data_IF_522778574540
#
_entry.id   IF_522778574540
#
_cell.length_a   1.000
_cell.length_b   1.000
_cell.length_c   1.000
_cell.angle_alpha   90.00
_cell.angle_beta   90.00
_cell.angle_gamma   90.00
#
_symmetry.space_group_name_H-M   'P 1'
#
loop_
_entity.id
_entity.type
_entity.pdbx_description
1 polymer ?
#
# COMPACT_ATOMS: atom_id res chain seq x y z
N UNK A 1 -1.76 -18.89 -7.84
CA UNK A 1 -0.88 -18.32 -7.30
C UNK A 1 0.43 -19.12 -6.68
N UNK A 2 1.51 -18.53 -6.10
CA UNK A 2 2.84 -19.45 -6.05
C UNK A 2 1.99 -20.20 -4.03
N UNK A 3 2.63 -21.08 -3.95
CA UNK A 3 1.74 -21.88 -2.71
C UNK A 3 2.28 -21.03 -1.48
N UNK A 4 1.60 -21.01 -0.30
CA UNK A 4 1.97 -19.75 1.13
C UNK A 4 2.68 -20.97 1.55
N UNK A 5 3.27 -22.06 1.35
CA UNK A 5 4.08 -23.12 2.17
C UNK A 5 3.51 -23.53 3.20
N UNK A 6 4.17 -24.43 4.22
CA UNK A 6 3.89 -25.48 5.25
C UNK A 6 3.78 -24.52 6.60
N UNK A 7 3.38 -24.71 7.74
CA UNK A 7 3.84 -23.81 8.64
C UNK A 7 5.30 -23.94 9.56
N UNK A 8 5.43 -22.81 10.11
CA UNK A 8 6.73 -22.70 11.14
C UNK A 8 6.32 -23.58 11.81
N UNK A 9 7.99 -23.26 13.16
CA UNK A 9 8.03 -24.60 13.85
C UNK A 9 6.74 -23.96 15.65
N UNK A 10 6.14 -24.54 15.75
CA UNK A 10 5.07 -24.41 17.14
C UNK A 10 4.22 -24.29 16.43
N UNK A 11 3.63 -24.00 15.40
CA UNK A 11 2.34 -23.04 15.03
C UNK A 11 1.82 -24.82 14.02
N UNK A 12 0.42 -24.55 14.31
CA UNK A 12 -0.56 -25.53 13.69
C UNK A 12 -0.95 -24.92 12.75
N UNK A 13 -1.55 -25.42 11.70
CA UNK A 13 -2.67 -25.36 10.81
C UNK A 13 -3.39 -26.07 10.29
N UNK A 14 -4.77 -25.46 10.46
CA UNK A 14 -5.95 -26.29 10.04
C UNK A 14 -6.81 -25.75 9.25
N UNK A 15 -7.12 -26.95 8.15
CA UNK A 15 -7.81 -26.27 6.65
C UNK A 15 -9.81 -26.88 7.79
N UNK A 16 -10.70 -26.20 7.51
CA UNK A 16 -11.71 -26.57 8.62
C UNK A 16 -12.91 -26.00 7.34
N UNK A 17 -14.09 -27.14 7.09
CA UNK A 17 -15.49 -26.60 6.94
C UNK A 17 -16.31 -25.25 7.76
N UNK A 18 -17.18 -24.97 7.18
CA UNK A 18 -18.34 -24.61 7.96
C UNK A 18 -18.85 -24.98 9.45
N UNK A 19 -18.48 -25.90 9.32
CA UNK A 19 -19.05 -27.36 10.50
C UNK A 19 -17.72 -27.31 11.62
N UNK A 20 -16.69 -27.10 11.21
CA UNK A 20 -15.27 -26.96 11.78
C UNK A 20 -14.43 -28.52 11.62
N UNK A 21 -14.91 -28.54 10.94
CA UNK A 21 -14.68 -30.28 10.47
C UNK A 21 -13.37 -30.19 9.68
N UNK A 22 -12.55 -31.40 9.74
CA UNK A 22 -11.35 -30.95 9.10
C UNK A 22 -11.41 -31.47 7.18
N UNK A 23 -11.34 -30.63 6.39
CA UNK A 23 -11.24 -31.04 4.84
C UNK A 23 -10.26 -31.68 4.30
N UNK A 24 -10.44 -32.80 3.38
CA UNK A 24 -9.16 -33.76 2.67
C UNK A 24 -8.49 -32.48 1.65
N UNK A 25 -7.02 -33.36 1.40
CA UNK A 25 -6.39 -32.90 0.74
C UNK A 25 -7.01 -32.22 -0.30
N UNK A 26 -6.37 -31.03 -1.14
CA UNK A 26 -7.43 -30.59 -2.61
C UNK A 26 -8.12 -30.22 -2.06
N UNK A 27 -9.09 -30.50 -1.10
CA UNK A 27 -10.20 -29.52 -0.84
C UNK A 27 -10.67 -27.91 0.15
N UNK A 28 -11.25 -26.73 -0.79
CA UNK A 28 -10.95 -25.49 0.01
C UNK A 28 -11.66 -25.56 1.14
N UNK A 29 -10.84 -24.48 2.13
CA UNK A 29 -11.55 -24.18 2.99
C UNK A 29 -10.87 -23.39 3.88
N UNK A 30 -11.58 -23.03 4.81
CA UNK A 30 -10.94 -21.65 5.99
C UNK A 30 -9.86 -21.79 6.76
N UNK A 31 -8.48 -21.18 6.72
CA UNK A 31 -7.32 -21.53 7.73
C UNK A 31 -7.38 -20.93 8.62
N UNK A 32 -7.24 -22.16 9.45
CA UNK A 32 -7.00 -21.38 11.47
C UNK A 32 -5.75 -22.26 11.49
N UNK A 33 -5.38 -21.47 12.78
CA UNK A 33 -4.15 -21.20 12.93
C UNK A 33 -4.14 -21.72 14.60
N UNK A 34 -2.98 -22.66 14.83
CA UNK A 34 -2.94 -23.17 15.91
C UNK A 34 -1.55 -23.01 16.80
N UNK A 35 -1.34 -23.37 18.33
CA UNK A 35 0.04 -23.42 18.65
C UNK A 35 0.43 -21.85 19.13
N UNK A 36 1.85 -21.79 19.70
CA UNK A 36 2.33 -20.64 20.23
C UNK A 36 2.47 -19.36 19.75
N UNK A 37 1.83 -19.40 18.30
CA UNK A 37 2.00 -18.14 17.48
C UNK A 37 0.70 -17.29 17.56
N UNK A 38 -0.06 -17.52 18.71
CA UNK A 38 -1.45 -17.01 19.15
C UNK A 38 -0.85 -15.92 19.71
N UNK A 39 -1.73 -14.65 19.66
CA UNK A 39 -1.40 -13.57 19.98
C UNK A 39 -2.78 -13.79 21.32
N UNK A 40 -2.67 -12.76 22.66
CA UNK A 40 -3.53 -13.00 23.65
C UNK A 40 -4.73 -12.71 23.39
N UNK A 41 -5.20 -11.46 22.38
CA UNK A 41 -6.40 -11.35 21.58
C UNK A 41 -6.22 -9.75 21.30
N UNK A 42 -7.62 -8.97 21.03
CA UNK A 42 -7.30 -7.89 20.52
C UNK A 42 -7.61 -6.93 21.82
N UNK A 43 -6.85 -5.47 21.72
CA UNK A 43 -6.63 -4.90 22.92
C UNK A 43 -8.06 -4.38 22.97
N UNK A 44 -8.57 -4.19 23.79
CA UNK A 44 -10.07 -3.39 24.36
C UNK A 44 -11.40 -3.70 23.36
N UNK A 45 -11.06 -5.11 22.90
CA UNK A 45 -12.24 -5.33 21.57
C UNK A 45 -12.60 -7.57 22.31
N UNK A 46 -13.00 -7.60 23.31
CA UNK A 46 -13.49 -8.83 23.88
C UNK A 46 -14.01 -9.81 23.31
N UNK A 47 -15.04 -9.22 22.68
CA UNK A 47 -16.11 -9.84 21.88
C UNK A 47 -15.25 -9.93 20.47
N UNK A 48 -14.51 -9.10 19.74
CA UNK A 48 -14.07 -9.69 18.65
C UNK A 48 -13.11 -11.01 18.73
N UNK A 49 -12.41 -10.66 19.92
CA UNK A 49 -11.10 -11.60 20.67
C UNK A 49 -12.53 -12.89 20.91
N UNK A 50 -13.35 -13.29 21.02
CA UNK A 50 -14.06 -14.27 21.48
C UNK A 50 -14.25 -14.96 19.93
N UNK A 51 -15.17 -14.14 19.06
CA UNK A 51 -15.21 -14.08 17.90
C UNK A 51 -14.20 -15.05 17.09
N UNK A 52 -12.46 -15.01 16.83
CA UNK A 52 -11.70 -14.84 16.20
C UNK A 52 -11.10 -15.84 16.71
N UNK A 53 -10.68 -15.74 18.07
CA UNK A 53 -9.92 -17.02 18.36
C UNK A 53 -10.81 -18.14 19.56
N UNK A 54 -11.48 -18.70 18.80
CA UNK A 54 -12.29 -19.63 18.84
C UNK A 54 -11.67 -20.82 19.50
N UNK A 55 -12.29 -21.95 20.20
CA UNK A 55 -12.27 -23.09 21.22
C UNK A 55 -11.62 -24.03 19.86
N UNK A 56 -10.04 -24.67 20.46
CA UNK A 56 -10.06 -25.58 19.44
C UNK A 56 -10.65 -26.58 19.51
N UNK A 57 -11.19 -27.38 18.22
CA UNK A 57 -12.18 -28.37 18.23
C UNK A 57 -11.82 -29.68 18.64
N UNK A 58 -10.21 -30.17 18.27
CA UNK A 58 -9.52 -31.21 18.40
C UNK A 58 -8.83 -31.62 19.92
N UNK A 59 -8.79 -30.18 20.82
CA UNK A 59 -7.82 -29.90 22.01
C UNK A 59 -8.58 -29.10 22.96
N UNK A 60 -8.83 -30.34 23.59
CA UNK A 60 -9.33 -29.29 25.36
C UNK A 60 -8.91 -28.10 25.52
N UNK A 61 -9.13 -27.21 26.16
CA UNK A 61 -8.24 -25.82 26.85
C UNK A 61 -7.30 -25.25 25.84
N UNK A 62 -7.34 -25.59 24.11
CA UNK A 62 -6.25 -24.57 23.65
C UNK A 62 -7.83 -24.19 22.36
N UNK A 63 -6.96 -22.67 21.58
CA UNK A 63 -7.69 -21.64 20.99
C UNK A 63 -7.20 -22.17 19.59
N UNK A 64 -7.83 -22.16 18.70
CA UNK A 64 -7.74 -21.64 17.05
C UNK A 64 -7.87 -20.16 16.72
N UNK A 65 -6.96 -19.48 16.23
CA UNK A 65 -7.34 -18.05 15.35
C UNK A 65 -8.03 -18.74 13.98
N UNK A 66 -9.22 -17.60 13.90
CA UNK A 66 -9.86 -17.95 12.89
C UNK A 66 -9.51 -16.97 11.75
N UNK A 67 -8.85 -17.49 10.36
CA UNK A 67 -7.93 -16.17 9.37
C UNK A 67 -8.86 -15.24 8.67
N UNK A 68 -10.24 -15.63 8.73
CA UNK A 68 -10.72 -15.68 7.36
C UNK A 68 -10.11 -15.61 5.41
N UNK A 69 -9.18 -16.62 5.93
CA UNK A 69 -9.15 -16.87 4.81
C UNK A 69 -9.39 -18.28 4.10
N UNK A 70 -8.98 -18.40 3.12
CA UNK A 70 -10.10 -19.54 2.08
C UNK A 70 -8.59 -20.34 1.19
N UNK A 71 -8.37 -21.47 1.77
CA UNK A 71 -7.02 -21.87 1.16
C UNK A 71 -7.19 -23.28 0.76
N UNK A 72 -6.38 -23.99 0.20
CA UNK A 72 -6.68 -25.94 0.54
C UNK A 72 -5.00 -26.06 0.45
N UNK A 73 -4.80 -27.60 0.93
CA UNK A 73 -3.43 -28.14 1.21
C UNK A 73 -3.40 -29.09 -0.12
N UNK A 74 -2.24 -28.97 -0.90
CA UNK A 74 -1.53 -28.83 -1.91
C UNK A 74 -1.14 -31.00 -1.88
N UNK A 75 -1.48 -31.70 -2.92
CA UNK A 75 -0.72 -33.26 -2.38
C UNK A 75 0.71 -32.91 -1.73
N UNK A 76 1.95 -32.03 -2.05
CA UNK A 76 2.89 -32.12 -1.88
C UNK A 76 3.38 -31.41 -0.07
N UNK A 77 2.05 -30.56 0.08
CA UNK A 77 1.74 -30.61 2.36
C UNK A 77 2.33 -28.98 1.71
N UNK A 78 2.05 -28.33 1.05
CA UNK A 78 2.48 -26.67 1.13
C UNK A 78 0.79 -26.62 0.78
N UNK A 79 0.46 -24.90 1.42
CA UNK A 79 -0.68 -24.34 1.34
C UNK A 79 -1.21 -24.24 0.28
N UNK A 80 -1.90 -23.61 -0.68
CA UNK A 80 -2.33 -22.73 -1.74
C UNK A 80 -3.55 -21.92 -0.95
N UNK A 81 -3.10 -20.77 -0.97
CA UNK A 81 -3.98 -19.23 -0.94
C UNK A 81 -5.50 -19.20 -2.37
N UNK A 82 -6.31 -19.14 -2.03
CA UNK A 82 -7.45 -19.09 -2.75
C UNK A 82 -8.53 -17.31 -2.69
N UNK A 83 -7.86 -16.75 -1.81
CA UNK A 83 -8.63 -15.79 -1.38
C UNK A 83 -9.30 -15.69 -0.49
N UNK A 84 -10.12 -14.30 0.11
CA UNK A 84 -10.30 -14.30 1.96
C UNK A 84 -12.00 -14.76 1.53
N UNK A 85 -12.37 -15.17 2.83
CA UNK A 85 -13.81 -15.41 2.90
C UNK A 85 -14.35 -13.83 3.50
N UNK A 86 -13.70 -13.40 4.32
CA UNK A 86 -13.83 -12.34 4.61
C UNK A 86 -14.08 -10.81 3.74
N UNK A 87 -14.46 -10.00 3.72
CA UNK A 87 -14.25 -8.75 2.80
C UNK A 87 -13.28 -8.39 2.37
N UNK A 88 -12.00 -8.55 3.63
CA UNK A 88 -10.80 -7.80 3.62
C UNK A 88 -10.12 -7.92 2.08
N UNK A 89 -9.42 -6.59 1.51
CA UNK A 89 -8.89 -6.01 0.08
C UNK A 89 -7.61 -5.35 0.22
N UNK A 90 -6.59 -5.81 -0.60
CA UNK A 90 -5.48 -5.12 -0.66
C UNK A 90 -5.52 -4.19 -1.98
N UNK A 91 -5.48 -2.83 -1.58
CA UNK A 91 -5.41 -1.83 -2.15
C UNK A 91 -4.20 -0.79 -1.87
N UNK A 92 -3.07 -0.76 -2.96
CA UNK A 92 -1.99 0.29 -3.19
C UNK A 92 -1.46 0.16 -1.60
N UNK A 93 -1.12 -1.45 -1.63
CA UNK A 93 -0.27 -1.57 -0.24
C UNK A 93 -0.60 -2.05 1.00
N UNK A 94 -1.73 -1.35 1.22
CA UNK A 94 -2.83 -1.32 2.91
C UNK A 94 -3.77 -2.95 2.31
N UNK A 95 -3.93 -3.32 4.15
CA UNK A 95 -4.98 -3.97 4.11
C UNK A 95 -6.05 -3.37 4.51
N UNK A 96 -7.00 -3.36 3.84
CA UNK A 96 -8.22 -2.84 3.58
C UNK A 96 -9.23 -3.96 5.20
N UNK A 97 -9.73 -3.58 5.27
CA UNK A 97 -10.83 -3.81 6.64
C UNK A 97 -11.91 -2.85 5.98
N UNK A 98 -12.78 -3.75 5.06
CA UNK A 98 -14.26 -2.81 4.13
C UNK A 98 -15.11 -2.82 5.93
N UNK A 99 -15.39 -3.47 6.43
CA UNK A 99 -16.31 -3.36 7.42
C UNK A 99 -15.65 -2.51 8.77
N UNK A 100 -14.20 -2.20 8.64
CA UNK A 100 -14.43 -1.19 9.68
C UNK A 100 -14.68 -0.11 8.73
N UNK A 101 -15.00 0.50 7.87
CA UNK A 101 -15.18 1.50 6.76
C UNK A 101 -16.66 1.33 7.48
N UNK A 102 -17.27 0.61 7.22
CA UNK A 102 -18.85 0.39 7.50
C UNK A 102 -19.20 0.86 8.38
N UNK A 103 -18.69 0.38 9.39
CA UNK A 103 -19.18 0.53 10.90
C UNK A 103 -18.69 2.33 10.93
N UNK A 104 -17.53 2.82 10.70
CA UNK A 104 -17.64 4.19 10.64
C UNK A 104 -18.58 4.64 10.29
N UNK A 105 -19.15 4.86 9.20
CA UNK A 105 -19.94 5.25 8.17
C UNK A 105 -21.37 5.16 8.96
N UNK A 106 -21.51 3.84 9.70
CA UNK A 106 -23.03 3.53 10.49
C UNK A 106 -22.85 4.39 11.76
N UNK A 107 -22.28 5.03 12.24
CA UNK A 107 -21.83 5.55 13.34
C UNK A 107 -22.44 7.16 13.30
N UNK A 108 -22.47 7.71 11.82
CA UNK A 108 -22.96 8.87 11.30
C UNK A 108 -25.01 8.93 11.54
N UNK A 109 -25.05 10.08 12.47
CA UNK A 109 -26.70 9.58 12.65
C UNK A 109 -27.56 10.11 11.80
N UNK A 110 -27.17 10.11 10.28
CA UNK A 110 -28.11 10.16 9.29
C UNK A 110 -27.88 8.92 8.30
N UNK A 111 -26.96 8.08 8.36
CA UNK A 111 -26.69 6.75 7.83
C UNK A 111 -27.25 5.79 8.27
N UNK A 112 -28.35 4.55 7.68
CA UNK A 112 -29.28 3.46 8.00
C UNK A 112 -28.59 2.33 7.75
N UNK A 113 -27.69 2.56 6.86
CA UNK A 113 -26.89 1.31 6.31
C UNK A 113 -25.94 1.90 5.33
N UNK A 114 -24.87 1.00 5.99
CA UNK A 114 -23.66 1.35 4.65
C UNK A 114 -22.43 -0.02 3.92
N UNK A 115 -22.54 0.05 2.68
CA UNK A 115 -21.98 -1.27 2.27
C UNK A 115 -20.86 -0.56 1.47
N UNK A 116 -19.59 -1.01 1.96
CA UNK A 116 -18.34 -0.60 1.08
C UNK A 116 -17.61 -2.10 0.57
N UNK A 117 -17.19 -1.26 -0.93
CA UNK A 117 -16.69 -2.86 -1.72
C UNK A 117 -15.59 -2.14 -2.68
N UNK A 118 -14.61 -2.93 -2.83
CA UNK A 118 -13.65 -2.55 -3.54
C UNK A 118 -14.35 -2.76 -5.45
N UNK A 119 -13.99 -1.67 -6.37
CA UNK A 119 -13.99 -2.03 -7.90
C UNK A 119 -13.23 -1.85 -8.31
N UNK A 120 -13.04 -2.62 -9.63
CA UNK A 120 -11.54 -2.84 -10.51
C UNK A 120 -12.83 -2.81 -11.86
N UNK A 121 -12.86 -1.12 -12.51
CA UNK A 121 -13.60 -0.99 -13.52
C UNK A 121 -12.48 -1.04 -14.79
N UNK A 122 -11.19 -0.56 -14.23
CA UNK A 122 -10.34 -0.60 -15.22
C UNK A 122 -9.63 -1.70 -14.75
N UNK A 123 -8.44 -2.75 -15.46
CA UNK A 123 -7.65 -3.39 -14.69
C UNK A 123 -6.33 -2.81 -14.43
N UNK A 124 -6.05 -3.21 -12.90
CA UNK A 124 -5.06 -2.71 -12.17
C UNK A 124 -5.69 -1.37 -11.24
N UNK A 125 -7.00 -0.51 -11.53
CA UNK A 125 -7.72 0.69 -10.86
C UNK A 125 -8.24 0.31 -9.53
N UNK A 126 -7.95 -0.47 -8.54
CA UNK A 126 -8.41 -0.91 -7.25
C UNK A 126 -9.21 0.53 -6.62
N UNK A 127 -10.34 0.88 -6.75
CA UNK A 127 -11.04 1.59 -5.83
C UNK A 127 -11.86 1.90 -4.80
N UNK A 128 -11.92 1.98 -3.55
CA UNK A 128 -13.10 2.05 -2.75
C UNK A 128 -14.67 2.50 -3.21
N UNK A 129 -15.71 1.72 -2.95
CA UNK A 129 -16.68 2.51 -3.31
C UNK A 129 -18.06 2.14 -1.92
N UNK A 130 -18.36 3.79 -1.39
CA UNK A 130 -19.44 3.29 -0.70
C UNK A 130 -20.97 3.42 -1.05
N UNK A 131 -21.43 2.65 -0.70
CA UNK A 131 -23.21 2.79 -1.04
C UNK A 131 -23.59 2.82 0.79
N UNK A 132 -24.76 3.81 0.69
CA UNK A 132 -25.08 4.32 1.61
C UNK A 132 -26.87 4.73 1.71
N UNK A 133 -27.27 4.04 2.24
CA UNK A 133 -28.56 3.94 2.32
C UNK A 133 -28.88 5.12 3.95
N UNK A 134 -29.40 6.75 3.58
CA UNK A 134 -29.74 7.25 4.63
C UNK A 134 -30.08 8.74 3.87
N UNK A 135 -29.61 10.18 4.76
CA UNK A 135 -29.62 11.12 4.39
C UNK A 135 -28.28 11.70 4.43
N UNK A 136 -28.07 13.09 4.26
CA UNK A 136 -27.24 13.67 4.02
C UNK A 136 -26.13 14.14 2.81
N UNK A 137 -24.78 13.87 2.97
CA UNK A 137 -24.34 14.19 1.83
C UNK A 137 -23.03 13.91 1.34
N UNK A 138 -22.08 13.68 0.22
CA UNK A 138 -21.02 12.81 -0.06
C UNK A 138 -19.79 13.65 0.73
N UNK A 139 -19.39 14.93 1.25
CA UNK A 139 -18.93 15.76 1.62
C UNK A 139 -18.90 15.63 3.12
N UNK A 140 -19.96 15.42 3.74
CA UNK A 140 -20.09 15.29 5.53
C UNK A 140 -19.70 13.55 5.42
N UNK A 141 -20.27 12.64 4.81
CA UNK A 141 -19.71 11.53 5.13
C UNK A 141 -17.90 10.89 4.97
N UNK A 142 -17.33 11.98 3.86
CA UNK A 142 -16.22 12.15 3.48
C UNK A 142 -15.56 12.55 4.69
N UNK A 143 -15.95 13.82 5.57
CA UNK A 143 -15.49 14.50 6.64
C UNK A 143 -15.50 13.56 8.06
N UNK A 144 -16.28 13.19 8.04
CA UNK A 144 -17.04 12.27 9.19
C UNK A 144 -15.77 10.96 8.87
N UNK A 145 -15.56 10.50 7.54
CA UNK A 145 -14.52 9.55 8.03
C UNK A 145 -13.51 10.00 8.04
N UNK A 146 -12.71 10.84 7.34
CA UNK A 146 -11.91 11.12 7.77
C UNK A 146 -11.11 12.13 8.92
N UNK A 147 -12.44 12.38 9.72
CA UNK A 147 -12.23 12.36 11.39
C UNK A 147 -11.53 11.07 12.30
N UNK A 148 -11.52 9.70 11.91
CA UNK A 148 -11.78 8.93 12.27
C UNK A 148 -10.69 7.88 11.41
N UNK A 149 -10.82 7.81 10.31
CA UNK A 149 -9.97 7.05 9.56
C UNK A 149 -8.63 7.44 8.66
N UNK A 150 -7.69 6.55 8.10
CA UNK A 150 -6.91 7.08 7.81
C UNK A 150 -6.94 7.43 6.01
N UNK A 151 -6.40 8.29 5.51
CA UNK A 151 -7.29 8.92 4.04
C UNK A 151 -7.07 7.80 3.40
N UNK A 152 -6.43 6.46 3.06
CA UNK A 152 -6.43 5.52 2.14
C UNK A 152 -7.57 4.81 2.58
N UNK A 153 -8.01 4.87 3.74
CA UNK A 153 -9.45 4.40 3.95
C UNK A 153 -10.87 4.83 3.48
N UNK A 154 -10.41 5.49 2.81
CA UNK A 154 -11.66 7.02 2.71
C UNK A 154 -12.22 6.38 1.42
N UNK A 155 -13.42 6.06 1.09
CA UNK A 155 -13.80 5.78 -0.32
C UNK A 155 -13.54 6.79 -1.00
N UNK A 156 -13.50 6.49 -2.52
CA UNK A 156 -12.99 7.68 -3.26
C UNK A 156 -14.60 8.13 -3.72
N UNK A 157 -15.95 7.24 -4.11
CA UNK A 157 -16.90 7.54 -4.93
C UNK A 157 -17.79 6.78 -3.49
N UNK A 158 -18.80 8.21 -3.51
CA UNK A 158 -20.30 7.46 -2.10
C UNK A 158 -21.46 7.49 -3.35
N UNK A 159 -22.60 6.47 -3.21
CA UNK A 159 -23.47 6.12 -3.91
C UNK A 159 -24.31 6.37 -3.21
N UNK A 160 -25.47 7.46 -3.06
CA UNK A 160 -26.92 7.39 -2.27
C UNK A 160 -27.68 6.75 -2.96
N UNK A 161 -28.44 5.93 -1.94
CA UNK A 161 -29.27 4.82 -2.42
C UNK A 161 -30.59 4.97 -1.45
N UNK A 162 -31.61 4.58 -2.30
CA UNK A 162 -32.71 4.10 -1.48
C UNK A 162 -33.17 3.20 -0.76
N UNK A 163 -32.32 1.98 -1.32
CA UNK A 163 -32.78 0.81 -0.28
C UNK A 163 -31.04 -0.27 -1.22
N UNK A 164 -30.85 -0.99 0.14
CA UNK A 164 -29.38 -2.17 -0.83
C UNK A 164 -30.13 -3.15 -1.19
N UNK A 165 -29.79 -3.20 -2.72
CA UNK A 165 -30.18 -4.88 -3.18
C UNK A 165 -30.02 -6.39 -2.05
N UNK A 166 -30.64 -6.62 -1.80
CA UNK A 166 -31.04 -7.93 -0.86
C UNK A 166 -31.20 -9.26 -1.90
N UNK A 167 -30.03 -10.69 -2.05
CA UNK A 167 -30.69 -11.88 -2.51
C UNK A 167 -32.05 -12.59 -1.77
N UNK A 168 -32.29 -13.60 -2.41
CA UNK A 168 -32.96 -14.36 -1.63
C UNK A 168 -33.16 -14.54 -0.48
N UNK A 169 -31.73 -14.93 -0.13
CA UNK A 169 -31.75 -15.31 1.62
C UNK A 169 -32.04 -14.05 2.66
N UNK A 170 -32.14 -12.76 2.30
CA UNK A 170 -32.27 -11.69 3.17
C UNK A 170 -30.80 -10.96 2.77
N UNK A 171 -29.89 -10.91 2.59
CA UNK A 171 -28.27 -10.80 2.46
C UNK A 171 -27.77 -9.68 1.11
N UNK A 172 -27.29 -8.75 1.63
CA UNK A 172 -26.81 -7.32 0.46
C UNK A 172 -26.48 -8.52 -0.68
N UNK A 173 -27.67 -8.05 -1.75
CA UNK A 173 -26.54 -8.88 -3.14
C UNK A 173 -25.44 -7.42 -3.94
N UNK A 174 -24.60 -7.64 -3.15
CA UNK A 174 -23.02 -6.92 -3.34
C UNK A 174 -22.98 -6.57 -5.42
N UNK A 175 -22.96 -7.94 -5.90
CA UNK A 175 -23.12 -7.88 -7.56
C UNK A 175 -23.96 -7.01 -8.18
N UNK A 176 -25.57 -6.52 -7.35
CA UNK A 176 -26.48 -5.92 -8.14
C UNK A 176 -26.12 -4.55 -7.95
N UNK A 177 -25.34 -3.62 -7.19
CA UNK A 177 -24.85 -2.65 -6.48
C UNK A 177 -24.14 -1.81 -8.10
N UNK A 178 -25.09 -0.57 -7.90
CA UNK A 178 -25.06 0.61 -9.53
C UNK A 178 -23.57 0.46 -9.47
N UNK A 179 -22.64 1.09 -10.98
CA UNK A 179 -22.19 1.11 -11.07
C UNK A 179 -21.63 2.94 -10.38
N UNK A 180 -20.93 3.25 -10.03
CA UNK A 180 -20.66 4.70 -9.83
C UNK A 180 -20.84 5.49 -11.29
N UNK A 181 -21.84 6.46 -11.58
CA UNK A 181 -21.33 7.50 -12.50
C UNK A 181 -20.38 7.92 -12.16
N UNK A 182 -19.15 8.28 -13.34
CA UNK A 182 -18.25 8.95 -13.17
C UNK A 182 -19.06 10.62 -13.21
N UNK A 183 -19.48 10.70 -12.38
CA UNK A 183 -19.67 12.43 -11.40
C UNK A 183 -18.42 12.98 -12.34
N UNK A 184 -18.20 13.28 -13.79
CA UNK A 184 -17.88 14.27 -14.23
C UNK A 184 -18.21 16.02 -13.29
N UNK A 185 -17.60 16.10 -12.92
CA UNK A 185 -17.45 17.56 -11.46
C UNK A 185 -18.45 18.61 -12.88
N UNK A 186 -19.48 18.47 -13.04
CA UNK A 186 -20.29 19.72 -14.04
C UNK A 186 -19.77 21.12 -13.42
N UNK A 187 -18.41 21.21 -13.25
CA UNK A 187 -17.84 22.79 -13.35
C UNK A 187 -17.16 22.53 -14.72
N UNK A 188 -17.05 23.31 -15.66
CA UNK A 188 -15.96 23.90 -16.46
C UNK A 188 -14.97 24.58 -15.81
N UNK A 189 -14.64 23.91 -14.80
CA UNK A 189 -12.91 24.51 -13.52
C UNK A 189 -11.82 24.95 -14.28
N UNK A 190 -12.01 25.84 -15.05
CA UNK A 190 -10.61 26.37 -15.56
C UNK A 190 -10.09 26.26 -14.90
N UNK A 191 -8.77 25.67 -14.76
CA UNK A 191 -7.38 25.88 -13.78
C UNK A 191 -7.11 26.32 -14.43
N UNK A 192 -6.02 27.50 -13.53
CA UNK A 192 -4.81 27.84 -13.34
C UNK A 192 -3.78 27.41 -13.91
N UNK A 193 -2.54 28.61 -14.59
CA UNK A 193 -1.52 27.84 -15.71
C UNK A 193 -1.10 27.38 -14.29
N UNK A 194 -0.66 27.24 -13.28
CA UNK A 194 0.10 26.32 -12.06
C UNK A 194 -1.02 25.22 -11.48
N UNK A 195 -2.19 25.10 -11.36
CA UNK A 195 -2.85 24.07 -11.69
C UNK A 195 -2.85 23.39 -12.41
N UNK A 196 -2.77 23.52 -14.16
CA UNK A 196 -2.65 22.84 -15.20
C UNK A 196 -1.64 21.79 -15.22
N UNK A 197 -0.01 22.82 -14.66
CA UNK A 197 0.82 22.10 -14.19
C UNK A 197 0.94 21.31 -13.77
N UNK A 198 0.23 21.41 -12.23
CA UNK A 198 0.04 20.27 -11.31
C UNK A 198 -0.63 19.19 -11.96
N UNK A 199 -1.74 19.28 -12.46
CA UNK A 199 -2.91 18.41 -12.87
C UNK A 199 -1.85 17.27 -13.89
N UNK A 200 -1.21 18.20 -15.01
CA UNK A 200 -0.22 17.43 -15.66
C UNK A 200 0.50 16.54 -15.04
N UNK A 201 1.06 17.46 -14.18
CA UNK A 201 2.51 15.96 -13.15
C UNK A 201 1.69 14.97 -12.83
N UNK A 202 0.53 15.23 -11.85
CA UNK A 202 -0.47 14.05 -11.18
C UNK A 202 -0.78 12.77 -12.54
N UNK A 203 -1.19 13.93 -13.89
CA UNK A 203 -2.22 12.53 -14.88
C UNK A 203 -0.69 11.90 -15.35
N UNK A 204 0.53 12.69 -15.50
CA UNK A 204 1.87 11.12 -16.17
C UNK A 204 2.06 10.43 -14.46
N UNK A 205 2.01 10.74 -13.39
CA UNK A 205 2.70 9.86 -12.56
C UNK A 205 1.55 8.76 -12.30
N UNK A 206 0.16 9.43 -11.81
CA UNK A 206 -1.03 8.53 -11.56
C UNK A 206 -1.71 7.43 -12.38
N UNK A 207 -1.42 8.20 -14.08
CA UNK A 207 -2.09 7.63 -15.35
C UNK A 207 -3.26 7.50 -15.18
N UNK A 208 -3.93 8.75 -14.65
CA UNK A 208 -5.75 9.66 -14.48
C UNK A 208 -5.45 10.33 -15.88
N UNK A 209 -6.62 10.52 -16.12
CA UNK A 209 -6.81 11.91 -16.80
C UNK A 209 -8.18 12.96 -16.58
N UNK A 210 -8.09 14.41 -16.64
CA UNK A 210 -9.22 14.89 -16.57
C UNK A 210 -9.45 15.57 -14.57
N UNK A 211 -7.93 15.65 -14.62
CA UNK A 211 -7.61 16.40 -12.85
C UNK A 211 -8.25 17.83 -12.53
N UNK A 212 -8.97 18.08 -12.02
CA UNK A 212 -9.43 18.67 -11.64
C UNK A 212 -9.04 19.71 -10.50
N UNK A 213 -9.15 20.76 -9.96
CA UNK A 213 -8.87 21.40 -9.06
C UNK A 213 -8.83 21.30 -7.62
N UNK A 214 -9.98 20.43 -7.06
CA UNK A 214 -10.36 19.85 -6.04
C UNK A 214 -10.35 18.69 -5.62
N UNK A 215 -9.32 17.97 -7.10
CA UNK A 215 -9.38 16.14 -6.89
C UNK A 215 -7.99 16.12 -6.05
N UNK A 216 -7.33 14.94 -4.90
CA UNK A 216 -6.73 14.73 -4.16
C UNK A 216 -5.80 13.79 -4.54
N UNK A 217 -4.64 14.54 -4.80
CA UNK A 217 -3.35 13.41 -4.66
C UNK A 217 -3.74 12.04 -4.76
N UNK A 218 -4.22 11.59 -3.06
CA UNK A 218 -4.07 10.64 -2.28
C UNK A 218 -5.45 10.03 -2.75
N UNK A 219 -6.42 10.32 -3.15
CA UNK A 219 -7.67 10.14 -3.29
C UNK A 219 -7.69 9.62 -4.86
N UNK A 220 -6.90 9.79 -5.55
CA UNK A 220 -6.50 9.67 -6.71
C UNK A 220 -5.45 8.51 -7.16
N UNK A 221 -5.28 8.37 -5.76
CA UNK A 221 -4.42 6.72 -5.91
C UNK A 221 -3.01 7.07 -5.78
N UNK A 222 -2.16 8.40 -5.50
CA UNK A 222 -0.92 8.63 -4.99
C UNK A 222 -1.44 7.87 -3.36
N UNK A 223 0.63 7.35 -3.55
CA UNK A 223 1.32 6.67 -2.26
C UNK A 223 2.51 7.37 -2.22
N UNK A 224 3.15 7.22 -0.95
CA UNK A 224 4.73 8.13 -0.90
C UNK A 224 5.24 7.90 -1.63
N UNK A 225 5.87 6.86 -2.38
CA UNK A 225 6.88 6.57 -3.45
C UNK A 225 6.10 7.43 -4.54
N UNK A 226 4.64 7.80 -5.60
CA UNK A 226 4.42 8.66 -6.48
C UNK A 226 4.35 9.76 -5.45
N UNK A 227 4.32 9.84 -4.67
CA UNK A 227 4.37 11.27 -3.81
C UNK A 227 5.90 11.83 -3.84
N UNK A 228 6.80 11.18 -3.82
CA UNK A 228 8.13 11.16 -3.58
C UNK A 228 8.62 11.73 -5.07
N UNK A 229 7.35 11.40 -6.52
CA UNK A 229 8.25 11.18 -7.76
C UNK A 229 7.42 12.54 -8.06
N UNK A 230 6.31 13.04 -7.76
CA UNK A 230 5.44 14.26 -7.74
C UNK A 230 6.47 15.36 -7.57
N UNK A 231 6.44 15.43 -6.01
CA UNK A 231 7.32 16.57 -5.80
C UNK A 231 8.42 16.91 -6.12
N UNK A 232 9.21 15.84 -6.29
CA UNK A 232 10.81 15.83 -7.31
C UNK A 232 10.35 16.70 -8.68
N UNK A 233 9.22 16.27 -9.55
CA UNK A 233 8.80 16.94 -10.60
C UNK A 233 8.17 18.53 -10.50
N UNK A 234 7.59 18.57 -9.11
CA UNK A 234 7.10 19.70 -9.17
C UNK A 234 8.35 21.11 -8.99
N UNK A 235 8.86 20.45 -7.92
CA UNK A 235 10.34 21.19 -7.16
C UNK A 235 10.96 21.91 -8.61
N UNK A 236 11.28 20.89 -9.56
CA UNK A 236 11.68 20.79 -10.55
C UNK A 236 11.42 22.07 -11.98
N UNK A 237 9.99 21.98 -11.84
CA UNK A 237 9.12 22.48 -13.07
C UNK A 237 8.98 24.10 -12.23
N UNK A 238 8.93 23.79 -11.12
CA UNK A 238 8.44 25.35 -10.58
C UNK A 238 9.69 26.28 -9.66
N UNK A 239 10.87 25.77 -9.35
CA UNK A 239 12.18 26.02 -9.45
C UNK A 239 12.56 26.29 -7.65
N UNK A 240 11.51 25.66 -7.17
CA UNK A 240 11.20 25.95 -5.43
C UNK A 240 11.84 24.15 -4.88
N UNK A 241 11.96 24.77 -3.25
CA UNK A 241 11.99 23.15 -2.21
C UNK A 241 10.68 23.05 -2.07
N UNK A 242 9.99 22.16 -1.75
CA UNK A 242 8.90 21.80 -2.00
C UNK A 242 8.84 20.26 -0.75
N UNK A 243 8.99 20.70 0.44
CA UNK A 243 8.93 19.04 1.20
C UNK A 243 7.85 18.63 0.86
N UNK A 244 8.27 17.16 0.98
CA UNK A 244 6.72 16.32 0.75
C UNK A 244 5.57 16.32 1.65
N UNK A 245 6.25 16.64 3.48
CA UNK A 245 5.17 17.15 3.82
C UNK A 245 3.88 18.27 3.30
N UNK A 246 4.31 19.02 2.85
CA UNK A 246 3.39 20.17 1.51
C UNK A 246 2.69 19.41 0.92
N UNK A 247 2.68 17.94 0.41
CA UNK A 247 1.87 17.61 -0.29
C UNK A 247 1.06 16.93 0.36
N UNK A 248 0.98 16.52 1.87
CA UNK A 248 0.15 15.53 2.67
C UNK A 248 -1.04 17.12 3.05
N UNK A 249 -0.27 17.97 3.52
CA UNK A 249 -0.82 19.22 4.15
C UNK A 249 -2.10 19.77 3.03
N UNK A 250 -1.76 19.97 1.62
CA UNK A 250 -1.98 20.26 0.82
C UNK A 250 -2.49 19.51 -0.64
N UNK A 251 -3.19 18.19 -0.17
CA UNK A 251 -3.46 17.40 -0.86
C UNK A 251 -4.22 17.63 -1.97
N UNK A 252 -4.84 18.84 -2.25
CA UNK A 252 -5.65 18.99 -3.89
C UNK A 252 -5.36 19.65 -4.84
N UNK A 253 -4.97 19.79 -6.03
CA UNK A 253 -4.54 20.55 -7.01
C UNK A 253 -4.71 22.05 -6.23
N UNK A 254 -5.65 22.63 -5.89
CA UNK A 254 -6.04 23.99 -5.48
C UNK A 254 -5.28 24.15 -4.52
N UNK A 255 -5.06 23.61 -3.16
CA UNK A 255 -4.64 23.68 -1.75
C UNK A 255 -3.08 23.82 -2.57
N UNK A 256 -2.71 23.09 -2.75
CA UNK A 256 -1.08 22.85 -3.49
C UNK A 256 -0.68 24.17 -4.70
N UNK A 257 -1.71 24.23 -5.11
CA UNK A 257 -1.32 25.57 -6.44
C UNK A 257 -1.15 26.45 -5.27
N UNK A 258 -2.41 27.01 -4.09
CA UNK A 258 -2.09 28.49 -3.33
C UNK A 258 -0.65 28.07 -2.32
N UNK A 259 -0.08 27.08 -2.18
CA UNK A 259 0.84 27.20 -1.40
C UNK A 259 2.65 26.89 -2.07
N UNK A 260 2.35 26.55 -3.60
CA UNK A 260 3.48 26.65 -4.48
C UNK A 260 3.20 28.45 -4.25
N UNK A 261 2.43 29.10 -5.03
CA UNK A 261 2.84 30.13 -5.26
C UNK A 261 2.87 31.41 -4.00
N UNK A 262 2.72 30.45 -2.48
CA UNK A 262 3.18 31.54 -1.37
C UNK A 262 4.63 31.07 -1.40
N UNK A 263 5.31 29.79 -1.73
CA UNK A 263 6.91 29.34 -1.78
C UNK A 263 7.33 30.03 -2.89
N UNK A 264 6.82 30.51 -4.04
CA UNK A 264 7.59 31.09 -5.28
C UNK A 264 8.02 32.74 -4.97
N UNK A 265 6.72 33.18 -4.19
CA UNK A 265 7.22 34.47 -3.48
C UNK A 265 8.04 34.80 -1.57
N UNK A 266 8.38 33.76 -1.46
CA UNK A 266 9.41 33.66 -0.52
C UNK A 266 11.00 33.52 -1.08
N UNK A 267 11.99 34.11 0.03
CA UNK A 267 13.14 33.99 -0.61
C UNK A 267 13.47 32.84 -0.72
N UNK A 268 12.65 31.49 -0.41
CA UNK A 268 13.50 30.24 -0.14
C UNK A 268 12.97 29.37 -1.64
N UNK A 269 14.34 30.26 -2.71
CA UNK A 269 14.36 29.32 -3.73
C UNK A 269 14.97 28.03 -3.41
N UNK A 270 15.00 26.98 -4.59
CA UNK A 270 15.66 25.81 -4.29
C UNK A 270 17.30 26.22 -4.81
N UNK A 271 18.13 26.37 -3.52
CA UNK A 271 19.73 26.48 -3.73
C UNK A 271 20.50 25.21 -3.94
N UNK A 272 19.38 24.24 -3.82
CA UNK A 272 20.51 22.90 -4.37
C UNK A 272 20.79 22.90 -5.43
N UNK A 273 21.93 23.11 -6.00
CA UNK A 273 22.67 23.20 -7.63
C UNK A 273 22.17 21.78 -8.28
N UNK A 274 21.77 21.61 -9.41
CA UNK A 274 21.14 20.37 -10.24
C UNK A 274 22.67 19.33 -9.93
N UNK A 275 22.19 18.40 -10.65
CA UNK A 275 23.34 17.25 -10.29
C UNK A 275 23.70 16.96 -11.49
N UNK A 276 25.10 17.58 -11.81
CA UNK A 276 25.70 17.65 -12.86
C UNK A 276 26.42 16.66 -12.58
N UNK A 277 26.99 15.72 -13.66
CA UNK A 277 28.01 14.86 -14.00
C UNK A 277 29.28 15.46 -13.74
N UNK A 278 29.92 14.95 -12.81
CA UNK A 278 31.60 15.34 -12.23
C UNK A 278 32.48 13.93 -12.65
N UNK A 279 33.60 14.89 -13.22
CA UNK A 279 34.72 14.09 -13.93
C UNK A 279 35.08 13.53 -12.40
N UNK A 280 35.45 11.84 -12.42
CA UNK A 280 35.87 11.30 -10.90
C UNK A 280 37.66 10.95 -10.87
N UNK A 281 37.44 11.88 -10.25
CA UNK A 281 38.80 11.99 -9.16
C UNK A 281 39.27 10.61 -8.77
N UNK A 282 41.00 10.56 -8.68
CA UNK A 282 41.20 9.18 -8.02
C UNK A 282 40.86 9.05 -6.33
N UNK A 283 40.01 9.98 -5.90
CA UNK A 283 39.35 10.10 -4.50
C UNK A 283 38.54 11.21 -4.35
N UNK A 284 37.39 10.18 -4.22
CA UNK A 284 35.78 11.16 -4.13
C UNK A 284 34.99 10.53 -3.03
N UNK A 285 34.79 11.36 -1.98
CA UNK A 285 34.26 11.55 -0.78
C UNK A 285 33.13 10.60 -0.25
N UNK A 286 33.56 10.09 0.48
CA UNK A 286 32.10 8.91 0.96
C UNK A 286 30.64 10.26 1.24
N UNK A 287 29.66 9.86 0.68
CA UNK A 287 28.24 9.83 1.34
C UNK A 287 28.50 10.05 2.78
N UNK A 288 27.60 11.07 3.34
CA UNK A 288 27.22 10.90 5.13
C UNK A 288 26.97 9.21 5.31
N UNK A 289 25.93 9.00 4.31
CA UNK A 289 25.60 7.15 4.69
C UNK A 289 26.37 6.32 4.69
N UNK A 290 27.54 6.28 3.97
CA UNK A 290 28.58 5.82 3.86
C UNK A 290 29.77 5.94 4.53
N UNK A 291 30.16 6.52 4.92
CA UNK A 291 30.87 7.58 6.01
C UNK A 291 30.48 6.44 7.44
N UNK A 292 29.52 6.46 7.54
CA UNK A 292 28.59 5.84 8.80
C UNK A 292 28.87 4.55 8.42
N UNK A 293 28.39 3.49 7.64
CA UNK A 293 28.65 2.06 7.51
C UNK A 293 30.38 1.58 7.40
N UNK A 294 31.06 2.63 6.72
CA UNK A 294 32.54 2.64 7.07
C UNK A 294 32.84 2.58 8.38
N UNK A 295 32.34 3.72 9.24
CA UNK A 295 32.98 4.06 10.56
C UNK A 295 32.64 2.24 11.54
N UNK A 296 31.24 1.99 10.97
CA UNK A 296 30.79 0.42 11.63
C UNK A 296 31.44 0.09 11.07
N UNK A 297 32.07 -0.55 9.70
CA UNK A 297 32.52 -1.76 9.56
C UNK A 297 34.18 -1.88 10.30
N UNK A 298 34.87 -0.52 10.41
CA UNK A 298 36.45 -0.13 11.25
C UNK A 298 35.22 -0.38 12.91
N UNK A 299 34.50 -0.18 13.20
CA UNK A 299 34.58 -0.73 14.66
C UNK A 299 34.01 -2.05 15.25
N UNK A 300 33.66 -2.83 14.18
CA UNK A 300 33.03 -3.92 14.29
C UNK A 300 33.59 -4.64 13.13
N UNK A 301 34.97 -5.17 12.94
CA UNK A 301 36.08 -5.92 11.64
C UNK A 301 34.83 -7.05 11.61
N UNK A 302 34.72 -7.16 10.29
CA UNK A 302 34.40 -8.86 9.77
C UNK A 302 32.39 -9.37 10.61
N UNK A 303 32.04 -8.43 10.90
CA UNK A 303 30.38 -8.27 10.93
C UNK A 303 29.79 -8.69 9.78
N UNK A 304 28.91 -9.89 9.63
CA UNK A 304 27.88 -9.43 9.11
C UNK A 304 26.28 -9.10 8.92
N UNK A 305 26.56 -7.71 10.03
CA UNK A 305 25.29 -7.19 10.63
C UNK A 305 24.65 -6.44 9.25
N UNK A 306 25.35 -5.66 7.87
CA UNK A 306 24.94 -4.92 7.41
C UNK A 306 25.23 -5.82 5.51
N UNK A 307 25.14 -7.31 5.95
CA UNK A 307 25.12 -7.81 4.94
C UNK A 307 24.14 -8.37 4.49
N UNK A 308 23.27 -7.39 2.64
CA UNK A 308 22.19 -7.64 2.76
C UNK A 308 22.05 -9.12 1.41
N UNK A 309 22.32 -10.16 1.82
CA UNK A 309 21.92 -11.47 0.94
C UNK A 309 20.42 -11.55 0.21
N UNK A 310 20.54 -11.86 -0.91
CA UNK A 310 19.48 -12.06 -1.72
C UNK A 310 19.48 -13.52 -2.11
N UNK A 311 18.48 -14.37 -2.08
CA UNK A 311 18.24 -16.09 -2.77
C UNK A 311 17.10 -15.68 -3.85
N UNK A 312 17.27 -16.30 -5.02
CA UNK A 312 16.40 -16.52 -5.77
C UNK A 312 16.26 -18.01 -6.29
N UNK A 313 15.25 -18.92 -6.30
CA UNK A 313 15.22 -19.74 -6.89
C UNK A 313 14.79 -19.69 -8.21
N UNK A 314 15.17 -19.80 -9.18
CA UNK A 314 14.47 -19.93 -10.74
C UNK A 314 14.38 -21.60 -10.99
N UNK A 315 13.17 -21.41 -11.55
CA UNK A 315 12.87 -22.54 -12.17
C UNK A 315 12.34 -22.88 -14.17
N UNK A 316 12.87 -23.93 -14.33
CA UNK A 316 12.85 -24.20 -16.36
C UNK A 316 13.95 -24.05 -16.43
N UNK A 317 14.21 -23.89 -17.88
CA UNK A 317 15.22 -23.87 -18.82
C UNK A 317 16.25 -22.46 -18.92
N UNK A 318 17.05 -22.13 -18.17
CA UNK A 318 18.33 -21.48 -18.00
C UNK A 318 19.47 -21.34 -18.50
N UNK A 319 19.71 -20.64 -19.24
CA UNK A 319 21.31 -20.09 -20.13
C UNK A 319 22.18 -19.86 -18.94
N UNK A 320 22.49 -20.53 -18.20
CA UNK A 320 23.95 -19.69 -16.80
C UNK A 320 24.72 -18.98 -17.61
N UNK A 321 25.21 -18.76 -18.65
CA UNK A 321 25.91 -17.64 -19.74
C UNK A 321 25.31 -16.70 -19.79
N UNK A 322 23.56 -16.70 -19.89
CA UNK A 322 23.30 -15.49 -20.28
C UNK A 322 22.77 -14.56 -19.25
N UNK A 323 22.64 -15.87 -17.58
CA UNK A 323 22.81 -14.97 -16.35
C UNK A 323 23.63 -14.39 -15.92
N UNK A 324 25.20 -14.82 -16.18
CA UNK A 324 26.69 -14.12 -15.91
C UNK A 324 26.70 -13.31 -17.09
N UNK A 325 26.50 -13.12 -18.35
CA UNK A 325 26.51 -11.70 -18.84
C UNK A 325 25.33 -10.85 -18.59
N UNK A 326 24.52 -10.95 -18.05
CA UNK A 326 23.46 -9.89 -17.51
C UNK A 326 23.93 -9.21 -16.62
N UNK A 327 24.72 -10.39 -15.40
CA UNK A 327 25.11 -9.75 -14.10
C UNK A 327 26.73 -8.64 -14.41
N UNK A 328 26.99 -9.27 -15.49
CA UNK A 328 28.29 -8.18 -15.80
C UNK A 328 28.40 -7.16 -16.37
N UNK A 329 26.93 -7.27 -16.96
CA UNK A 329 26.43 -5.65 -17.68
C UNK A 329 25.41 -4.82 -16.31
N UNK A 330 25.06 -5.68 -14.91
CA UNK A 330 25.04 -4.73 -13.68
C UNK A 330 26.17 -4.18 -13.48
N UNK A 331 27.11 -5.19 -13.07
CA UNK A 331 28.46 -4.54 -12.58
C UNK A 331 29.38 -3.48 -13.61
N UNK A 332 28.91 -3.53 -14.70
CA UNK A 332 29.85 -2.78 -15.74
C UNK A 332 28.59 -0.96 -15.26
N UNK A 333 27.55 -1.43 -15.80
CA UNK A 333 26.53 -0.13 -15.66
C UNK A 333 26.43 0.55 -14.32
N UNK A 334 26.92 0.17 -13.34
CA UNK A 334 26.73 0.31 -11.73
C UNK A 334 27.96 0.43 -11.08
N UNK A 335 28.39 1.65 -11.11
CA UNK A 335 30.04 2.08 -10.74
C UNK A 335 30.06 1.65 -9.02
N UNK A 336 29.03 1.60 -8.67
CA UNK A 336 28.62 1.66 -7.10
C UNK A 336 28.90 0.09 -6.57
N UNK A 337 28.69 -1.39 -7.25
CA UNK A 337 29.09 -2.24 -7.33
C UNK A 337 30.24 -2.56 -7.59
N UNK A 338 31.04 -1.79 -8.43
CA UNK A 338 32.74 -1.72 -8.77
C UNK A 338 33.45 -0.85 -8.31
N UNK A 339 33.28 -0.15 -6.77
CA UNK A 339 33.76 0.83 -6.00
C UNK A 339 34.62 0.30 -5.09
N UNK A 340 35.58 0.49 -4.46
CA UNK A 340 36.07 -0.06 -3.43
C UNK A 340 36.17 1.17 -2.76
N UNK A 341 35.97 1.12 -1.15
CA UNK A 341 36.48 2.22 -0.53
C UNK A 341 37.63 1.99 0.10
N UNK A 342 38.71 3.07 -0.01
CA UNK A 342 40.20 2.96 1.17
C UNK A 342 40.04 4.00 1.82
N UNK A 343 41.34 4.13 2.27
CA UNK A 343 41.73 4.98 3.57
C UNK A 343 43.19 5.69 3.31
N UNK A 344 42.96 7.07 2.51
CA UNK A 344 44.08 7.88 2.27
C UNK A 344 43.92 9.15 3.13
N UNK A 345 45.24 9.44 3.75
CA UNK A 345 45.61 10.20 4.74
C UNK A 345 44.07 10.54 5.82
N UNK A 346 44.09 9.21 6.28
CA UNK A 346 43.21 8.92 7.42
C UNK A 346 41.66 9.64 6.92
N UNK A 347 41.40 9.42 5.98
CA UNK A 347 40.08 9.94 5.07
C UNK A 347 39.27 8.57 4.48
N UNK A 348 38.22 8.24 4.53
CA UNK A 348 37.80 7.14 3.54
C UNK A 348 37.49 7.91 2.51
N UNK A 349 37.57 7.42 1.33
CA UNK A 349 37.36 7.74 0.09
C UNK A 349 36.71 6.54 -0.99
N UNK A 350 36.24 6.71 -2.01
CA UNK A 350 35.81 5.69 -2.63
C UNK A 350 36.85 5.89 -3.79
N UNK A 351 37.25 4.51 -4.79
CA UNK A 351 38.02 4.36 -5.62
C UNK A 351 36.89 3.64 -6.62
#
# INVERSE_FOLDING_TARGET
>A
TPPIGRPIANVEVFVLDRNEQIVPVGIAGELYIGGAGLARGYLNRPELTEERFVPHPFKAGERLYRTGDLVRYLPDGNLEFMGRIDHQVKIRGFRIELGEIEAALQEHPSIKEAVVLVREDEPGDKRLVAYVVGGGSTPEWREHLKAQLPSYMVPSHFVEMETLPLTSNGKVDRKALPIPEEQASGEENHLSPVEELIASVWSQVLGVSNIGAQDSFFELGGHSLLATQVVSRLQEAFQIELPLRELFEHSTVETLARRIGQLRQGDQKRELPPLVPVERGEAIPLSYAQQRLWFIDRFTPNSALYNIPAVWRLTGDWAIESLEKGWNQLLERHESLRTVIQEIDDQPVQQ
#
